data_IF_369877641087
#
_entry.id   IF_369877641087
#
_cell.length_a   1.000
_cell.length_b   1.000
_cell.length_c   1.000
_cell.angle_alpha   90.00
_cell.angle_beta   90.00
_cell.angle_gamma   90.00
#
_symmetry.space_group_name_H-M   'P 1'
#
loop_
_entity.id
_entity.type
_entity.pdbx_description
1 polymer ?
#
# COMPACT_ATOMS: atom_id res chain seq x y z
N UNK A 1 5.44 0.56 -0.78
CA UNK A 1 6.47 -0.53 -1.53
C UNK A 1 7.14 -0.81 -0.82
N UNK A 2 8.08 -2.11 -1.33
CA UNK A 2 9.10 -2.32 -1.01
C UNK A 2 10.25 -2.00 -1.31
N UNK A 3 10.34 -1.59 -2.82
CA UNK A 3 11.37 -0.46 -2.79
C UNK A 3 11.21 0.76 -2.74
N UNK A 4 10.71 1.25 -1.66
CA UNK A 4 10.23 2.78 -1.26
C UNK A 4 11.09 2.90 -0.34
N UNK A 5 12.62 3.61 -0.47
CA UNK A 5 13.36 4.30 0.59
C UNK A 5 13.02 5.67 1.43
N UNK A 6 12.34 6.16 0.71
CA UNK A 6 11.44 7.17 2.13
C UNK A 6 9.78 7.15 2.54
N UNK A 7 9.50 5.74 1.94
CA UNK A 7 7.77 5.62 2.92
C UNK A 7 8.52 3.63 3.29
N UNK A 8 9.50 3.73 3.72
CA UNK A 8 9.94 2.24 4.55
C UNK A 8 8.67 1.72 5.38
N UNK A 9 8.42 0.46 5.87
CA UNK A 9 7.78 0.01 6.45
C UNK A 9 7.74 0.59 7.90
N UNK A 10 8.69 0.37 8.62
CA UNK A 10 8.74 1.39 9.74
C UNK A 10 7.85 2.58 9.74
N UNK A 11 8.48 3.57 9.28
CA UNK A 11 7.97 4.99 8.46
C UNK A 11 6.74 4.88 8.47
N UNK A 12 5.97 4.08 7.68
CA UNK A 12 4.85 3.98 7.15
C UNK A 12 3.94 3.76 8.88
N UNK A 13 4.85 2.39 9.61
CA UNK A 13 3.64 1.87 10.98
C UNK A 13 3.99 3.14 11.45
N UNK A 14 4.87 4.08 11.88
CA UNK A 14 4.51 5.27 13.06
C UNK A 14 3.84 6.50 12.70
N UNK A 15 3.77 6.50 11.35
CA UNK A 15 2.60 7.13 11.50
C UNK A 15 1.08 6.53 11.62
N UNK A 16 1.10 5.06 11.12
CA UNK A 16 -0.42 4.19 10.99
C UNK A 16 -0.87 4.68 12.25
N UNK A 17 -0.18 4.16 13.41
CA UNK A 17 -0.18 4.41 14.56
C UNK A 17 -0.95 5.27 15.86
N UNK A 18 -1.04 6.75 15.03
CA UNK A 18 -1.42 7.64 15.62
C UNK A 18 -2.63 7.60 15.56
N UNK A 19 -3.27 6.89 14.92
CA UNK A 19 -4.60 6.61 14.73
C UNK A 19 -5.26 5.63 15.53
N UNK A 20 -5.65 6.49 16.75
CA UNK A 20 -6.03 5.60 17.62
C UNK A 20 -7.48 5.48 17.70
N UNK A 21 -8.41 5.65 16.63
CA UNK A 21 -9.85 5.69 16.77
C UNK A 21 -10.38 5.13 15.30
N UNK A 22 -9.22 4.26 15.01
CA UNK A 22 -9.73 3.55 13.74
C UNK A 22 -9.26 1.94 13.20
N UNK A 23 -9.77 1.08 12.82
CA UNK A 23 -9.02 0.12 12.24
C UNK A 23 -7.76 0.66 11.44
N UNK A 24 -6.96 -0.34 11.77
CA UNK A 24 -5.05 0.13 10.93
C UNK A 24 -4.80 -0.91 10.26
N UNK A 25 -4.88 -0.80 8.95
CA UNK A 25 -4.38 -2.05 7.66
C UNK A 25 -2.76 -1.32 7.30
N UNK A 26 -1.82 -1.85 6.75
CA UNK A 26 -0.82 -1.79 6.30
C UNK A 26 -0.86 -2.83 5.20
N UNK A 27 0.01 -2.68 4.19
CA UNK A 27 0.32 -4.16 3.19
C UNK A 27 1.59 -2.92 2.53
N UNK A 28 2.24 -4.59 2.18
CA UNK A 28 3.53 -4.24 1.48
C UNK A 28 3.52 -4.76 -0.03
N UNK A 29 2.99 -4.35 -1.20
CA UNK A 29 3.67 -4.59 -2.37
C UNK A 29 4.68 -4.85 -2.60
N UNK A 30 4.86 -5.53 -3.48
CA UNK A 30 6.22 -5.88 -4.21
C UNK A 30 6.04 -5.27 -5.90
N UNK A 31 6.77 -4.56 -6.36
CA UNK A 31 7.08 -4.08 -8.03
C UNK A 31 6.51 -5.81 -8.95
N UNK A 32 6.91 -6.85 -8.41
CA UNK A 32 6.71 -8.37 -9.22
C UNK A 32 5.03 -8.21 -9.06
N UNK A 33 4.39 -7.73 -7.84
CA UNK A 33 2.74 -8.09 -8.02
C UNK A 33 2.64 -7.18 -9.25
N UNK A 34 3.18 -6.34 -9.35
CA UNK A 34 2.36 -5.30 -11.00
C UNK A 34 3.05 -5.73 -11.84
N UNK A 35 4.26 -6.96 -12.06
CA UNK A 35 5.31 -7.03 -13.50
C UNK A 35 5.57 -6.05 -13.55
N UNK A 36 6.31 -5.64 -12.38
CA UNK A 36 7.37 -4.30 -12.92
C UNK A 36 8.75 -4.60 -12.21
N UNK A 37 9.65 -4.42 -12.63
CA UNK A 37 11.19 -4.22 -11.98
C UNK A 37 11.43 -3.36 -10.98
N UNK A 38 10.64 -2.15 -10.97
CA UNK A 38 10.73 -1.19 -9.56
C UNK A 38 9.60 -0.59 -10.06
N UNK A 39 8.71 0.27 -9.21
CA UNK A 39 8.04 1.37 -8.93
C UNK A 39 8.38 2.49 -8.28
N UNK A 40 9.09 2.30 -6.77
CA UNK A 40 9.73 3.31 -6.07
C UNK A 40 8.80 4.46 -5.11
N UNK A 41 9.38 5.49 -5.00
CA UNK A 41 8.33 6.53 -4.14
C UNK A 41 6.82 6.87 -4.78
N UNK A 42 7.30 6.89 -6.08
CA UNK A 42 6.13 8.57 -6.87
C UNK A 42 5.09 7.82 -7.81
N UNK A 43 5.70 6.22 -8.04
CA UNK A 43 5.38 5.64 -9.45
C UNK A 43 3.90 6.00 -9.28
N UNK A 44 3.35 5.20 -8.61
CA UNK A 44 1.88 5.10 -8.07
C UNK A 44 0.97 5.72 -8.57
N UNK A 45 1.31 7.01 -8.58
CA UNK A 45 0.85 8.24 -8.65
C UNK A 45 0.86 9.26 -10.19
N UNK A 46 1.69 7.81 -11.45
CA UNK A 46 1.06 8.18 -12.09
C UNK A 46 0.00 7.89 -12.96
N UNK A 47 -0.77 8.20 -13.81
CA UNK A 47 -1.74 7.55 -14.72
C UNK A 47 -1.81 6.33 -14.93
N UNK A 48 -1.32 5.45 -15.52
CA UNK A 48 -0.95 4.60 -16.36
C UNK A 48 -1.45 3.09 -14.89
N UNK A 49 -1.04 3.84 -14.02
CA UNK A 49 -1.99 2.60 -12.54
C UNK A 49 -3.53 2.93 -12.22
N UNK A 50 -4.34 4.04 -13.59
CA UNK A 50 -5.54 4.38 -13.15
C UNK A 50 -6.78 2.91 -12.98
N UNK A 51 -6.14 2.62 -14.00
CA UNK A 51 -7.27 1.29 -13.70
C UNK A 51 -7.01 0.09 -13.29
N UNK A 52 -6.06 -0.23 -12.37
CA UNK A 52 -5.21 -1.00 -11.40
C UNK A 52 -5.57 -0.38 -9.88
N UNK A 53 -3.96 0.04 -9.88
CA UNK A 53 -3.60 0.16 -8.11
C UNK A 53 -4.90 1.53 -7.73
N UNK A 54 -5.02 2.20 -8.87
CA UNK A 54 -6.13 3.52 -8.21
C UNK A 54 -7.56 2.64 -7.86
N UNK A 55 -7.84 2.42 -8.78
CA UNK A 55 -9.68 1.48 -8.60
C UNK A 55 -9.34 0.45 -7.65
N UNK A 56 -8.58 -0.37 -7.19
CA UNK A 56 -8.43 -1.35 -6.33
C UNK A 56 -8.25 -0.48 -5.15
N UNK A 57 -7.42 0.55 -4.76
CA UNK A 57 -7.57 1.21 -3.69
C UNK A 57 -8.82 2.55 -3.77
N UNK A 58 -9.35 2.62 -4.10
CA UNK A 58 -11.17 3.25 -3.84
C UNK A 58 -11.77 2.45 -3.75
N UNK A 59 -12.00 1.23 -3.90
CA UNK A 59 -12.50 -0.22 -3.85
C UNK A 59 -12.48 -0.26 -2.23
N UNK A 60 -10.99 -0.88 -1.76
CA UNK A 60 -11.05 -0.67 -0.46
C UNK A 60 -11.03 0.37 0.50
N UNK A 61 -10.70 1.83 -0.12
CA UNK A 61 -11.57 3.11 1.10
C UNK A 61 -13.25 3.13 0.69
N UNK A 62 -13.63 2.77 0.12
CA UNK A 62 -15.31 2.54 0.30
C UNK A 62 -15.54 1.29 0.87
N UNK A 63 -15.61 0.08 0.93
CA UNK A 63 -15.63 -1.05 1.30
C UNK A 63 -15.12 -1.96 2.45
N UNK A 64 -14.00 -1.32 2.67
CA UNK A 64 -13.21 -1.99 3.93
C UNK A 64 -12.73 -2.69 3.34
N UNK A 65 -12.70 -3.32 2.08
CA UNK A 65 -12.52 -4.68 2.37
C UNK A 65 -10.86 -4.99 1.71
N UNK A 66 -9.39 -5.30 1.80
CA UNK A 66 -8.61 -5.40 1.23
C UNK A 66 -8.29 -6.11 0.46
N UNK A 67 -7.66 -5.78 -0.94
CA UNK A 67 -7.57 -6.02 -1.95
C UNK A 67 -6.42 -7.09 -2.33
N UNK A 68 -5.65 -6.32 -1.06
CA UNK A 68 -4.27 -7.65 -1.18
C UNK A 68 -4.15 -8.50 0.61
N UNK A 69 -5.04 -9.25 1.16
CA UNK A 69 -4.90 -9.99 1.98
C UNK A 69 -3.47 -10.65 2.13
N UNK A 70 -3.13 -11.22 1.49
CA UNK A 70 -1.96 -11.94 1.57
C UNK A 70 -0.35 -11.09 1.65
N UNK A 71 -0.58 -9.70 1.67
CA UNK A 71 0.12 -9.22 1.62
C UNK A 71 -0.17 -7.76 3.06
N UNK A 72 -0.62 -8.60 3.84
CA UNK A 72 -0.73 -7.39 5.37
C UNK A 72 0.54 -7.31 5.85
N UNK A 73 1.00 -6.43 6.14
CA UNK A 73 2.08 -6.34 7.35
C UNK A 73 1.92 -7.16 8.47
N UNK A 74 2.03 -8.27 9.21
CA UNK A 74 1.54 -8.65 10.33
C UNK A 74 2.58 -8.15 11.42
N UNK A 75 1.80 -7.64 12.61
CA UNK A 75 3.00 -7.41 13.53
C UNK A 75 3.99 -8.36 13.81
N UNK A 76 5.62 -8.48 13.83
CA UNK A 76 6.58 -8.90 14.60
C UNK A 76 6.26 -8.56 16.45
#
# INVERSE_FOLDING_TARGET
>A
LSDDAIATVPANRAVLERYRGAQRTQVLLDPADRGQDAVGHFSLFHSRHANGFWLDTLLWLRDGINPWPDKEVVGD
#
